data_IF_056873365484
#
_entry.id   IF_056873365484
#
_cell.length_a   1.000
_cell.length_b   1.000
_cell.length_c   1.000
_cell.angle_alpha   90.00
_cell.angle_beta   90.00
_cell.angle_gamma   90.00
#
_symmetry.space_group_name_H-M   'P 1'
#
loop_
_entity.id
_entity.type
_entity.pdbx_description
1 polymer ?
#
# COMPACT_ATOMS: atom_id res chain seq x y z
N UNK A 1 -13.41 31.38 -6.78
CA UNK A 1 -12.45 30.48 -6.08
C UNK A 1 -12.14 29.73 -7.11
N UNK A 2 -10.91 29.05 -7.23
CA UNK A 2 -9.91 28.46 -8.22
C UNK A 2 -10.51 27.02 -8.10
N UNK A 3 -11.07 26.57 -8.99
CA UNK A 3 -11.66 24.81 -8.88
C UNK A 3 -10.57 24.00 -9.36
N UNK A 4 -9.44 24.19 -8.92
CA UNK A 4 -8.16 22.98 -9.63
C UNK A 4 -6.75 23.56 -8.95
N UNK A 5 -5.87 23.08 -8.97
CA UNK A 5 -4.24 23.29 -8.78
C UNK A 5 -3.95 23.55 -10.47
N UNK A 6 -2.71 24.96 -9.67
CA UNK A 6 -2.46 25.64 -11.06
C UNK A 6 -0.72 25.42 -10.74
N UNK A 7 -0.08 24.60 -9.86
CA UNK A 7 1.09 23.88 -10.20
C UNK A 7 1.01 22.85 -9.09
N UNK A 8 2.87 22.44 -8.80
CA UNK A 8 3.10 21.20 -7.61
C UNK A 8 2.57 21.70 -6.12
N UNK A 9 2.29 20.70 -5.28
CA UNK A 9 1.75 21.09 -3.88
C UNK A 9 2.48 22.11 -3.29
N UNK A 10 3.84 21.54 -3.48
CA UNK A 10 4.93 21.93 -2.95
C UNK A 10 4.95 23.85 -2.82
N UNK A 11 4.42 24.46 -4.33
CA UNK A 11 4.72 25.96 -4.69
C UNK A 11 3.23 26.35 -4.24
N UNK A 12 2.42 26.16 -5.30
CA UNK A 12 0.93 27.04 -5.50
C UNK A 12 -0.59 25.79 -5.57
N UNK A 13 -0.35 24.74 -5.73
CA UNK A 13 -1.07 23.69 -5.76
C UNK A 13 -1.48 23.00 -4.67
N UNK A 14 -1.65 23.52 -3.28
CA UNK A 14 -2.26 23.13 -2.63
C UNK A 14 -3.10 24.34 -1.80
N UNK A 15 -4.33 23.19 -1.49
CA UNK A 15 -5.09 24.29 -0.74
C UNK A 15 -5.94 23.89 0.43
N UNK A 16 -6.61 25.14 0.97
CA UNK A 16 -7.02 24.10 2.29
C UNK A 16 -8.18 23.32 2.25
N UNK A 17 -8.63 23.09 0.94
CA UNK A 17 -9.95 22.15 1.10
C UNK A 17 -9.42 20.07 0.85
N UNK A 18 -7.77 20.69 -0.02
CA UNK A 18 -6.80 19.47 -0.24
C UNK A 18 -6.86 19.11 1.43
N UNK A 19 -5.80 19.94 2.29
CA UNK A 19 -5.72 19.20 3.28
C UNK A 19 -6.80 19.03 4.15
N UNK A 20 -7.99 19.46 4.06
CA UNK A 20 -8.99 19.08 4.90
C UNK A 20 -9.79 17.65 4.54
N UNK A 21 -9.54 17.44 3.17
CA UNK A 21 -10.11 15.92 2.56
C UNK A 21 -9.08 15.31 2.94
N UNK A 22 -7.46 15.03 3.32
CA UNK A 22 -6.75 14.36 3.60
C UNK A 22 -6.64 14.15 5.45
N UNK A 23 -7.15 15.21 5.80
CA UNK A 23 -7.26 14.85 7.16
C UNK A 23 -8.72 13.85 7.31
N UNK A 24 -9.50 14.47 6.88
CA UNK A 24 -11.05 13.56 6.82
C UNK A 24 -10.55 11.64 6.71
N UNK A 25 -9.79 11.67 5.94
CA UNK A 25 -9.03 10.52 5.26
C UNK A 25 -8.89 10.16 6.61
N UNK A 26 -7.50 10.68 6.52
CA UNK A 26 -6.61 10.55 7.97
C UNK A 26 -7.78 10.09 8.94
N UNK A 27 -8.60 10.28 9.54
CA UNK A 27 -9.70 10.32 10.64
C UNK A 27 -10.42 8.79 10.22
N UNK A 28 -10.77 8.75 9.30
CA UNK A 28 -11.80 7.36 8.78
C UNK A 28 -11.30 6.24 8.69
N UNK A 29 -9.75 6.73 8.07
CA UNK A 29 -8.71 5.31 8.35
C UNK A 29 -8.23 4.91 9.25
N UNK A 30 -8.63 6.08 10.22
CA UNK A 30 -7.71 5.74 11.50
C UNK A 30 -5.98 5.58 11.66
N UNK A 31 -6.10 6.42 10.50
CA UNK A 31 -4.08 6.73 10.42
C UNK A 31 -3.73 8.34 10.85
N UNK A 32 -2.36 8.07 11.03
CA UNK A 32 -2.15 9.35 11.41
C UNK A 32 -1.83 10.68 10.09
N UNK A 33 -1.91 10.21 8.85
CA UNK A 33 -2.05 11.24 7.72
C UNK A 33 -2.37 10.61 6.74
N UNK A 34 -2.69 11.16 5.61
CA UNK A 34 -3.22 10.84 4.59
C UNK A 34 -2.62 11.54 3.39
N UNK A 35 -2.35 11.15 2.16
CA UNK A 35 -2.02 12.13 1.04
C UNK A 35 -3.23 11.56 -0.11
N UNK A 36 -3.30 12.95 -0.98
CA UNK A 36 -3.65 13.01 -2.23
C UNK A 36 -3.20 13.03 -3.31
N UNK A 37 -3.65 11.80 -4.33
CA UNK A 37 -2.68 11.65 -5.75
C UNK A 37 -4.00 12.01 -6.73
N UNK A 38 -3.70 12.48 -8.30
CA UNK A 38 -4.62 12.63 -8.46
C UNK A 38 -5.23 11.11 -9.02
N UNK A 39 -4.66 10.06 -8.77
CA UNK A 39 -4.94 8.66 -9.00
C UNK A 39 -4.47 7.75 -8.48
N UNK A 40 -4.87 6.85 -8.03
CA UNK A 40 -4.36 5.08 -7.41
C UNK A 40 -2.80 5.25 -8.32
N UNK A 41 -2.98 4.85 -9.59
CA UNK A 41 -1.79 4.79 -10.35
C UNK A 41 -0.63 5.73 -9.91
N UNK A 42 -0.96 6.97 -10.26
CA UNK A 42 0.24 8.17 -9.94
C UNK A 42 0.63 7.73 -8.31
N UNK A 43 -0.52 7.51 -6.96
CA UNK A 43 -0.18 7.11 -6.11
C UNK A 43 0.88 6.11 -5.67
N UNK A 44 0.37 4.40 -6.48
CA UNK A 44 1.73 3.66 -6.27
C UNK A 44 2.70 3.66 -6.90
N UNK A 45 2.85 4.42 -7.61
CA UNK A 45 3.97 4.86 -8.82
C UNK A 45 4.78 5.60 -7.89
N UNK A 46 4.60 6.68 -7.69
CA UNK A 46 4.78 7.38 -6.69
C UNK A 46 5.80 6.83 -5.31
N UNK A 47 5.02 5.98 -4.82
CA UNK A 47 5.17 5.26 -3.24
C UNK A 47 6.41 4.39 -3.63
N UNK A 48 6.37 3.14 -4.63
CA UNK A 48 7.16 2.22 -4.87
C UNK A 48 8.08 2.93 -5.84
N UNK A 49 8.24 4.40 -6.51
CA UNK A 49 9.72 4.70 -7.16
C UNK A 49 10.47 5.71 -5.85
N UNK A 50 9.64 5.83 -4.61
CA UNK A 50 10.29 7.10 -4.28
C UNK A 50 10.38 6.49 -2.38
N UNK A 51 9.63 5.73 -1.96
CA UNK A 51 9.82 5.35 -0.59
C UNK A 51 10.99 4.28 -0.65
N UNK A 52 10.75 3.11 -1.15
CA UNK A 52 11.58 2.01 -0.81
C UNK A 52 13.24 3.14 -1.37
N UNK A 53 14.08 2.68 -0.43
CA UNK A 53 15.69 2.91 -1.09
C UNK A 53 16.90 2.44 -1.83
N UNK A 54 18.10 2.43 -1.98
CA UNK A 54 18.88 1.97 -2.71
C UNK A 54 19.00 0.55 -1.19
N UNK A 55 19.10 -0.66 -1.33
CA UNK A 55 19.78 -1.55 -0.25
C UNK A 55 18.47 -2.00 0.29
N UNK A 56 17.69 -1.73 0.25
CA UNK A 56 15.86 -2.11 0.84
C UNK A 56 15.57 -3.31 -0.56
N UNK A 57 14.53 -4.36 -0.04
CA UNK A 57 13.53 -5.08 -0.49
C UNK A 57 12.01 -4.52 -0.81
N UNK A 58 11.60 -4.97 -1.78
CA UNK A 58 10.38 -4.85 -2.32
C UNK A 58 10.06 -6.14 -2.57
N UNK A 59 9.00 -6.68 -2.12
CA UNK A 59 8.69 -8.29 -2.43
C UNK A 59 7.15 -8.13 -2.45
N UNK A 60 6.77 -8.48 -3.94
CA UNK A 60 5.39 -7.91 -4.59
C UNK A 60 4.87 -9.44 -5.15
N UNK A 61 3.11 -9.36 -4.38
CA UNK A 61 2.58 -10.73 -5.47
C UNK A 61 2.53 -10.49 -7.11
N UNK A 62 2.94 -11.90 -7.66
CA UNK A 62 3.23 -11.50 -9.02
C UNK A 62 1.78 -11.37 -9.38
N UNK A 63 0.36 -11.26 -9.24
CA UNK A 63 -0.82 -10.54 -9.59
C UNK A 63 -1.08 -9.09 -9.02
N UNK A 64 0.07 -8.65 -8.63
CA UNK A 64 -0.18 -7.05 -7.94
C UNK A 64 -0.40 -6.40 -9.64
N UNK A 65 -1.30 -5.06 -9.15
CA UNK A 65 -2.18 -4.19 -10.30
C UNK A 65 -0.45 -3.83 -11.13
N UNK A 66 -0.63 -3.36 -11.85
CA UNK A 66 0.18 -2.64 -12.77
C UNK A 66 1.02 -1.32 -12.40
N UNK A 67 0.33 -0.63 -11.93
CA UNK A 67 0.80 0.96 -11.55
C UNK A 67 2.31 0.76 -10.09
N UNK A 68 1.99 -0.79 -9.68
CA UNK A 68 2.48 -0.98 -8.46
C UNK A 68 4.27 -1.87 -9.26
N UNK A 69 3.82 -2.30 -10.61
CA UNK A 69 4.77 -2.58 -11.08
C UNK A 69 5.76 -1.90 -11.86
N UNK A 70 4.88 -0.64 -12.16
CA UNK A 70 6.04 0.36 -12.91
C UNK A 70 6.83 1.09 -11.70
N UNK A 71 6.31 1.46 -10.53
CA UNK A 71 6.56 2.16 -9.46
C UNK A 71 7.85 1.23 -9.17
N UNK A 72 7.75 0.08 -9.06
CA UNK A 72 8.80 -0.91 -8.79
C UNK A 72 9.80 -0.80 -9.78
N UNK A 73 9.41 -1.49 -10.94
CA UNK A 73 10.49 -0.23 -12.10
C UNK A 73 11.88 0.36 -11.53
N UNK A 74 10.87 1.99 -11.16
CA UNK A 74 11.54 2.78 -11.60
C UNK A 74 12.14 2.94 -9.95
N UNK A 75 12.11 1.97 -8.79
CA UNK A 75 12.47 1.96 -7.43
C UNK A 75 14.61 1.88 -7.72
N UNK A 76 15.47 1.99 -7.24
CA UNK A 76 16.41 1.81 -6.97
C UNK A 76 16.69 0.42 -5.34
N UNK A 77 15.59 -0.44 -5.34
CA UNK A 77 15.42 -1.24 -4.43
C UNK A 77 15.38 -2.56 -5.17
N UNK A 78 15.68 -3.58 -4.39
CA UNK A 78 15.31 -4.98 -4.78
C UNK A 78 14.79 -5.33 -4.98
N UNK A 79 14.11 -6.02 -5.92
CA UNK A 79 12.71 -6.37 -6.45
C UNK A 79 12.46 -8.07 -6.94
N UNK A 80 11.62 -8.39 -6.08
CA UNK A 80 11.47 -9.71 -6.23
C UNK A 80 9.96 -9.94 -5.50
N UNK A 81 9.31 -11.05 -6.75
CA UNK A 81 7.83 -11.48 -6.99
C UNK A 81 8.07 -12.41 -6.17
N UNK A 82 6.96 -12.71 -5.19
CA UNK A 82 6.27 -14.07 -4.73
C UNK A 82 5.13 -15.00 -5.44
N UNK A 83 5.04 -15.94 -5.28
CA UNK A 83 3.87 -16.59 -5.78
C UNK A 83 2.24 -15.86 -5.33
N UNK A 84 1.39 -16.07 -5.83
CA UNK A 84 0.41 -15.28 -5.35
C UNK A 84 -0.40 -16.14 -4.21
N UNK A 85 -0.58 -15.50 -3.38
CA UNK A 85 -1.07 -15.59 -1.87
C UNK A 85 -0.23 -16.87 -1.53
N UNK A 86 0.64 -16.93 -2.06
CA UNK A 86 1.52 -18.14 -1.36
C UNK A 86 2.64 -17.44 -0.04
N UNK A 87 2.16 -17.53 0.91
CA UNK A 87 3.00 -16.83 2.56
C UNK A 87 4.14 -17.57 2.96
N UNK A 88 4.17 -19.05 2.54
CA UNK A 88 5.43 -19.73 2.88
C UNK A 88 6.81 -19.22 1.66
N UNK A 89 5.85 -18.92 0.58
CA UNK A 89 7.37 -18.66 -0.22
C UNK A 89 7.46 -16.74 -0.43
N UNK A 90 6.78 -15.84 0.24
CA UNK A 90 6.59 -15.05 0.65
C UNK A 90 7.89 -15.28 2.18
N UNK A 91 7.41 -16.25 3.24
CA UNK A 91 8.64 -16.20 4.38
C UNK A 91 9.93 -16.20 4.02
N UNK A 92 10.21 -17.39 2.78
CA UNK A 92 11.56 -18.11 2.53
C UNK A 92 12.38 -16.73 1.92
N UNK A 93 11.57 -16.01 0.89
CA UNK A 93 12.04 -14.52 0.55
C UNK A 93 12.49 -13.91 1.56
N UNK A 94 11.78 -13.97 2.67
CA UNK A 94 11.80 -12.27 3.47
C UNK A 94 13.30 -13.32 4.40
N UNK A 95 13.27 -14.30 4.64
CA UNK A 95 14.91 -14.57 5.26
C UNK A 95 15.94 -14.31 4.39
N UNK A 96 15.96 -14.20 3.77
CA UNK A 96 17.02 -14.03 2.74
C UNK A 96 17.22 -12.00 2.25
N UNK A 97 16.19 -11.78 2.45
CA UNK A 97 15.99 -10.15 1.91
C UNK A 97 16.98 -9.42 3.36
N UNK A 98 17.22 -8.13 2.55
CA UNK A 98 18.12 -7.23 3.00
C UNK A 98 17.24 -6.12 3.23
N UNK A 99 17.76 -5.13 4.03
CA UNK A 99 17.55 -3.74 4.12
C UNK A 99 15.70 -3.78 4.55
N UNK A 100 15.13 -2.73 4.53
CA UNK A 100 14.06 -2.44 4.75
C UNK A 100 12.95 -3.32 3.93
N UNK A 101 12.11 -4.42 4.32
CA UNK A 101 11.55 -5.26 3.51
C UNK A 101 9.88 -4.53 3.09
N UNK A 102 9.62 -3.78 1.82
CA UNK A 102 8.14 -3.77 1.56
C UNK A 102 7.46 -5.02 1.11
N UNK A 103 6.71 -5.29 1.42
CA UNK A 103 4.96 -6.52 1.26
C UNK A 103 4.36 -5.81 0.40
N UNK A 104 4.26 -5.77 -0.85
CA UNK A 104 3.14 -5.33 -1.93
C UNK A 104 1.88 -6.18 -2.21
N UNK A 105 0.78 -5.49 -2.24
CA UNK A 105 -0.30 -6.85 -2.55
C UNK A 105 -1.12 -6.06 -2.65
N UNK A 106 -2.57 -6.58 -3.31
CA UNK A 106 -3.94 -6.10 -3.38
C UNK A 106 -4.82 -6.18 -2.35
N UNK A 107 -5.79 -5.87 -1.69
CA UNK A 107 -6.68 -6.52 -1.12
C UNK A 107 -7.54 -7.66 -1.24
N UNK A 108 -8.00 -7.01 -2.51
CA UNK A 108 -9.19 -7.74 -3.42
C UNK A 108 -8.14 -7.36 -4.68
N UNK A 109 -8.28 -8.69 -5.83
CA UNK A 109 -7.45 -8.66 -6.69
C UNK A 109 -8.26 -8.56 -7.82
N UNK A 110 -7.98 -7.54 -8.52
CA UNK A 110 -9.18 -6.82 -9.53
C UNK A 110 -9.23 -7.89 -10.54
N UNK A 111 -8.15 -9.06 -11.35
CA UNK A 111 -8.39 -9.92 -12.30
C UNK A 111 -9.59 -11.43 -11.52
N UNK A 112 -8.77 -11.78 -11.12
CA UNK A 112 -9.46 -12.97 -10.18
C UNK A 112 -10.68 -12.99 -9.06
N UNK A 113 -10.79 -11.86 -8.65
CA UNK A 113 -11.75 -11.46 -7.67
C UNK A 113 -11.44 -12.29 -6.55
N UNK A 114 -10.11 -12.45 -6.11
CA UNK A 114 -9.87 -13.46 -4.72
C UNK A 114 -9.21 -12.24 -3.79
N UNK A 115 -9.47 -12.68 -2.49
CA UNK A 115 -8.57 -11.95 -1.80
C UNK A 115 -7.23 -12.03 -0.73
N UNK A 116 -6.56 -11.17 -0.76
CA UNK A 116 -5.21 -11.67 0.01
C UNK A 116 -5.67 -12.03 1.78
N UNK A 117 -4.67 -13.15 2.08
CA UNK A 117 -4.97 -13.28 3.39
C UNK A 117 -4.10 -11.86 4.12
N UNK A 118 -4.90 -11.35 4.56
CA UNK A 118 -4.37 -10.30 5.24
C UNK A 118 -4.01 -10.26 6.46
N UNK A 119 -4.57 -11.06 7.06
CA UNK A 119 -4.52 -11.60 8.53
C UNK A 119 -3.06 -12.15 8.86
N UNK A 120 -2.67 -13.07 7.93
CA UNK A 120 -1.62 -13.89 7.56
C UNK A 120 -0.30 -13.14 7.52
N UNK A 121 -0.88 -12.30 6.31
CA UNK A 121 -0.01 -10.89 5.96
C UNK A 121 0.94 -9.93 6.76
N UNK A 122 -0.48 -10.07 7.58
CA UNK A 122 0.05 -9.05 9.40
C UNK A 122 0.63 -9.56 9.93
N UNK A 123 1.02 -11.16 10.48
CA UNK A 123 1.62 -11.50 11.29
C UNK A 123 2.89 -11.86 11.16
N UNK A 124 3.40 -12.16 9.68
CA UNK A 124 4.55 -12.22 8.57
C UNK A 124 4.89 -10.88 8.97
N UNK A 125 4.40 -9.94 8.07
CA UNK A 125 4.96 -8.63 8.33
C UNK A 125 5.28 -8.30 9.59
N UNK A 126 4.80 -8.50 11.29
CA UNK A 126 5.12 -7.95 12.34
C UNK A 126 6.29 -8.95 12.64
N UNK A 127 6.45 -10.22 12.41
CA UNK A 127 7.67 -11.16 12.61
C UNK A 127 8.91 -10.60 12.27
N UNK A 128 9.11 -10.33 10.51
CA UNK A 128 10.23 -10.39 9.82
C UNK A 128 10.42 -8.24 9.76
N UNK A 129 9.67 -7.65 10.97
CA UNK A 129 10.05 -6.01 10.80
C UNK A 129 9.71 -5.77 9.46
N UNK A 130 9.07 -5.81 8.46
CA UNK A 130 8.26 -5.67 7.16
C UNK A 130 6.98 -4.75 7.06
N UNK A 131 7.48 -3.70 6.16
CA UNK A 131 6.36 -2.68 6.07
C UNK A 131 5.26 -3.24 4.98
N UNK A 132 4.04 -3.82 5.71
CA UNK A 132 2.47 -4.00 4.51
C UNK A 132 2.32 -2.78 4.04
N UNK A 133 2.28 -3.41 2.96
CA UNK A 133 1.56 -1.77 1.92
C UNK A 133 0.40 -2.51 0.77
N UNK A 134 -0.63 -2.00 1.34
CA UNK A 134 -1.89 -2.75 0.83
C UNK A 134 -3.07 -2.06 -0.02
N UNK A 135 -2.77 -2.13 -1.43
CA UNK A 135 -3.49 -1.81 -2.29
C UNK A 135 -5.19 -1.77 -2.21
N UNK A 136 -5.95 -1.30 -1.90
CA UNK A 136 -7.58 -1.31 -2.03
C UNK A 136 -8.43 -0.68 -2.93
N UNK A 137 -7.92 -0.65 -3.94
CA UNK A 137 -8.58 -0.19 -4.78
C UNK A 137 -9.77 -0.40 -5.21
N UNK A 138 -10.01 -1.32 -5.28
CA UNK A 138 -11.19 -2.80 -5.33
C UNK A 138 -11.98 -2.48 -4.48
N UNK A 139 -11.58 -2.78 -2.93
CA UNK A 139 -12.19 -2.79 -1.90
C UNK A 139 -12.74 -1.34 -1.43
N UNK A 140 -11.98 -0.77 -1.53
CA UNK A 140 -12.73 0.75 -1.01
C UNK A 140 -13.99 1.14 -1.90
N UNK A 141 -15.06 1.65 -1.06
CA UNK A 141 -16.62 1.70 -0.97
C UNK A 141 -17.78 0.58 -1.53
N UNK A 142 -16.78 -0.43 -1.70
CA UNK A 142 -17.63 -2.18 -1.57
C UNK A 142 -17.40 -2.66 -0.31
N UNK A 143 -16.45 -2.68 0.21
CA UNK A 143 -16.30 -3.45 1.79
C UNK A 143 -16.27 -1.89 3.02
N UNK A 144 -17.05 -0.97 2.94
CA UNK A 144 -16.44 0.32 3.92
C UNK A 144 -15.22 1.06 3.27
N UNK A 145 -14.48 1.71 3.91
CA UNK A 145 -13.21 2.11 3.78
C UNK A 145 -12.26 1.20 3.60
N UNK A 146 -12.74 0.09 2.74
CA UNK A 146 -11.40 -0.61 2.90
C UNK A 146 -11.41 -2.03 3.84
N UNK A 147 -10.67 -3.10 2.69
CA UNK A 147 -10.60 -4.22 4.46
C UNK A 147 -9.86 -4.36 5.61
N UNK A 148 -8.74 -3.20 5.44
CA UNK A 148 -7.99 -3.04 6.23
C UNK A 148 -8.40 -1.97 7.52
N UNK A 149 -9.23 -1.53 6.70
CA UNK A 149 -9.98 -0.22 7.93
C UNK A 149 -11.33 -0.78 8.60
N UNK A 150 -11.46 -2.01 8.50
CA UNK A 150 -12.48 -2.51 8.96
C UNK A 150 -12.46 -3.11 10.50
N UNK A 151 -13.21 -2.47 11.44
CA UNK A 151 -12.93 -2.97 12.70
C UNK A 151 -13.15 -4.54 13.07
N UNK A 152 -13.43 -4.99 12.07
CA UNK A 152 -13.24 -6.93 12.50
C UNK A 152 -12.12 -7.45 12.08
N UNK A 153 -11.09 -6.80 11.58
CA UNK A 153 -9.61 -6.71 11.65
C UNK A 153 -8.96 -6.54 12.53
N UNK A 154 -9.25 -5.30 12.99
CA UNK A 154 -8.82 -4.88 13.98
C UNK A 154 -8.47 -5.44 15.47
N UNK A 155 -10.15 -5.91 16.01
CA UNK A 155 -10.43 -6.49 16.60
C UNK A 155 -9.91 -8.02 16.50
N UNK A 156 -9.22 -8.60 15.84
CA UNK A 156 -8.51 -9.88 15.55
C UNK A 156 -6.86 -9.49 15.90
N UNK A 157 -6.51 -8.21 15.85
CA UNK A 157 -5.18 -8.05 16.09
C UNK A 157 -4.60 -7.31 17.15
N UNK A 158 -5.82 -6.96 18.33
CA UNK A 158 -5.76 -6.35 19.40
C UNK A 158 -5.67 -7.22 20.24
N UNK A 159 -6.14 -8.56 19.94
CA UNK A 159 -6.51 -9.06 21.04
C UNK A 159 -5.60 -11.04 21.29
N UNK A 160 -4.27 -10.96 20.78
CA UNK A 160 -3.26 -11.78 21.21
C UNK A 160 -2.33 -11.18 21.49
#
# INVERSE_FOLDING_TARGET
MLKGATGSRLISGNSDRTMQVESFLAHKHQVQSALLFPSGYTANTAFFSSVPQRGDTILMDECIHRSVRDGVRLSDAHKIKFRHNDMQHLEELLKRSRGNCFIAVESLYSMDGDFAPLHALTLIAKRYNAILVVDEAHAFGIFGYGLVSQKKLQHRYLQQ
#
